data_IF_582332949365
#
_entry.id   IF_582332949365
#
_cell.length_a   1.000
_cell.length_b   1.000
_cell.length_c   1.000
_cell.angle_alpha   90.00
_cell.angle_beta   90.00
_cell.angle_gamma   90.00
#
_symmetry.space_group_name_H-M   'P 1'
#
loop_
_entity.id
_entity.type
_entity.pdbx_description
1 polymer ?
#
# COMPACT_ATOMS: atom_id res chain seq x y z
N UNK A 1 -10.93 -2.20 19.09
CA UNK A 1 -10.58 -2.58 17.61
C UNK A 1 -10.67 -2.14 16.37
N UNK A 2 -9.14 -1.77 16.13
CA UNK A 2 -8.74 -0.75 15.59
C UNK A 2 -7.71 -1.70 14.46
N UNK A 3 -6.84 -2.44 15.21
CA UNK A 3 -5.78 -3.92 14.37
C UNK A 3 -6.86 -4.82 13.10
N UNK A 4 -8.09 -5.08 13.47
CA UNK A 4 -8.59 -5.53 12.32
C UNK A 4 -8.73 -4.82 10.47
N UNK A 5 -9.26 -3.83 11.42
CA UNK A 5 -9.45 -2.65 10.06
C UNK A 5 -7.86 -2.54 9.20
N UNK A 6 -6.30 -2.89 9.69
CA UNK A 6 -5.48 -2.59 9.19
C UNK A 6 -5.29 -3.43 8.34
N UNK A 7 -5.42 -4.76 9.06
CA UNK A 7 -5.62 -5.95 8.21
C UNK A 7 -6.14 -6.39 6.92
N UNK A 8 -7.07 -5.24 6.61
CA UNK A 8 -7.88 -5.34 5.22
C UNK A 8 -7.16 -4.28 4.56
N UNK A 9 -6.13 -3.40 5.01
CA UNK A 9 -5.57 -2.64 4.15
C UNK A 9 -4.65 -3.12 2.94
N UNK A 10 -4.16 -4.44 3.54
CA UNK A 10 -3.25 -5.10 2.43
C UNK A 10 -3.79 -5.77 1.58
N UNK A 11 -4.81 -6.84 1.54
CA UNK A 11 -5.64 -7.08 0.33
C UNK A 11 -5.88 -5.92 -0.76
N UNK A 12 -6.34 -5.28 0.36
CA UNK A 12 -6.65 -3.91 -0.82
C UNK A 12 -6.00 -3.29 -1.82
N UNK A 13 -4.48 -2.96 -1.01
CA UNK A 13 -3.63 -2.30 -1.60
C UNK A 13 -2.84 -3.33 -2.73
N UNK A 14 -2.95 -4.57 -2.58
CA UNK A 14 -3.09 -5.83 -3.25
C UNK A 14 -3.57 -5.69 -4.66
N UNK A 15 -4.68 -5.40 -4.61
CA UNK A 15 -5.99 -5.52 -5.39
C UNK A 15 -6.08 -4.68 -6.49
N UNK A 16 -5.93 -3.28 -6.00
CA UNK A 16 -5.82 -1.78 -6.13
C UNK A 16 -4.47 -1.85 -7.24
N UNK A 17 -3.51 -2.08 -6.45
CA UNK A 17 -2.51 -1.85 -7.58
C UNK A 17 -1.93 -3.12 -8.93
N UNK A 18 -2.68 -4.36 -8.88
CA UNK A 18 -2.73 -5.16 -9.59
C UNK A 18 -3.77 -5.21 -10.76
N UNK A 19 -5.00 -4.04 -10.52
CA UNK A 19 -5.62 -3.54 -11.65
C UNK A 19 -4.95 -2.56 -12.01
N UNK A 20 -4.35 -1.48 -10.99
CA UNK A 20 -4.03 -0.87 -11.60
C UNK A 20 -2.80 -0.95 -12.85
N UNK A 21 -2.12 -2.09 -12.37
CA UNK A 21 -0.98 -2.37 -13.47
C UNK A 21 -1.48 -3.07 -14.86
N UNK A 22 -2.61 -3.93 -14.36
CA UNK A 22 -2.83 -4.57 -15.43
C UNK A 22 -3.63 -3.88 -16.40
N UNK A 23 -4.32 -3.18 -16.18
CA UNK A 23 -4.60 -1.98 -17.09
C UNK A 23 -3.91 -1.45 -18.40
N UNK A 24 -3.01 -1.63 -18.23
CA UNK A 24 -2.13 -0.77 -19.09
C UNK A 24 -0.70 -1.83 -19.51
N UNK A 25 -0.49 -2.62 -19.42
CA UNK A 25 0.29 -3.83 -20.13
C UNK A 25 -0.23 -5.03 -20.27
N UNK A 26 0.11 -5.40 -21.64
CA UNK A 26 -0.40 -6.77 -21.67
C UNK A 26 0.18 -7.96 -21.22
N UNK A 27 1.88 -7.64 -20.77
CA UNK A 27 2.38 -9.05 -20.62
C UNK A 27 2.53 -8.99 -18.92
N UNK A 28 2.54 -10.10 -18.12
CA UNK A 28 2.67 -10.66 -16.98
C UNK A 28 3.62 -10.08 -16.10
N UNK A 29 4.65 -10.01 -17.06
CA UNK A 29 6.04 -9.56 -16.14
C UNK A 29 5.69 -7.84 -15.59
N UNK A 30 6.03 -6.98 -16.74
CA UNK A 30 5.39 -6.16 -16.22
C UNK A 30 4.52 -5.17 -15.24
N UNK A 31 3.81 -6.07 -15.23
CA UNK A 31 2.57 -5.84 -14.80
C UNK A 31 2.87 -6.29 -12.70
N UNK A 32 3.31 -7.66 -12.86
CA UNK A 32 4.11 -7.58 -11.33
C UNK A 32 5.16 -6.55 -11.32
N UNK A 33 5.88 -6.10 -11.89
CA UNK A 33 7.05 -5.00 -11.29
C UNK A 33 6.08 -3.68 -11.05
N UNK A 34 5.01 -2.91 -11.73
CA UNK A 34 4.37 -1.91 -11.36
C UNK A 34 3.49 -1.99 -10.49
N UNK A 35 2.92 -3.46 -10.26
CA UNK A 35 1.85 -4.04 -9.26
C UNK A 35 2.28 -3.65 -7.91
N UNK A 36 3.73 -3.95 -7.87
CA UNK A 36 4.94 -3.92 -6.43
C UNK A 36 5.11 -2.82 -6.19
N UNK A 37 5.92 -2.14 -7.23
CA UNK A 37 6.04 -0.82 -7.19
C UNK A 37 4.93 0.33 -6.74
N UNK A 38 4.38 0.30 -7.21
CA UNK A 38 2.72 1.17 -6.99
C UNK A 38 2.58 0.96 -4.97
N UNK A 39 2.08 -0.87 -4.99
CA UNK A 39 1.90 -0.78 -3.53
C UNK A 39 2.69 -0.68 -2.85
N UNK A 40 4.08 -1.04 -3.35
CA UNK A 40 5.38 -0.10 -2.32
C UNK A 40 5.44 1.25 -1.86
N UNK A 41 4.43 2.00 -2.64
CA UNK A 41 5.25 3.41 -2.74
C UNK A 41 3.20 3.59 -1.59
N UNK A 42 2.80 3.32 -2.09
CA UNK A 42 1.08 3.17 -1.06
C UNK A 42 1.21 2.80 0.38
N UNK A 43 2.36 1.88 0.91
CA UNK A 43 2.64 1.00 2.09
C UNK A 43 3.68 2.29 2.67
N UNK A 44 4.35 2.59 1.84
CA UNK A 44 5.62 3.76 2.09
C UNK A 44 4.84 4.57 2.70
N UNK A 45 4.36 5.50 1.92
CA UNK A 45 3.33 6.84 2.36
C UNK A 45 2.20 6.14 3.59
N UNK A 46 1.64 5.04 4.27
CA UNK A 46 1.02 4.51 5.14
C UNK A 46 1.72 4.61 6.33
N UNK A 47 3.04 4.12 6.38
CA UNK A 47 4.39 3.66 7.43
C UNK A 47 4.69 5.33 7.67
N UNK A 48 5.15 6.19 6.43
CA UNK A 48 5.35 7.79 7.21
C UNK A 48 3.86 8.01 7.97
N UNK A 49 3.31 8.29 7.66
CA UNK A 49 1.83 9.20 8.59
C UNK A 49 1.88 7.99 9.78
N UNK A 50 1.87 6.90 9.79
CA UNK A 50 2.27 5.92 10.70
C UNK A 50 3.06 6.26 12.27
N UNK A 51 4.22 6.36 11.18
CA UNK A 51 5.42 7.02 12.17
C UNK A 51 5.16 8.46 12.29
N UNK A 52 4.71 9.38 12.22
CA UNK A 52 4.69 11.35 12.28
C UNK A 52 3.18 11.02 13.23
N UNK A 53 2.23 9.76 13.68
CA UNK A 53 1.69 10.26 14.47
C UNK A 53 1.74 9.58 15.74
N UNK A 54 3.00 8.34 15.71
CA UNK A 54 3.31 7.37 16.32
C UNK A 54 4.68 8.94 17.48
N UNK A 55 5.12 9.67 16.77
CA UNK A 55 6.01 10.69 17.44
C UNK A 55 5.20 11.68 18.02
N UNK A 56 4.04 12.60 17.35
CA UNK A 56 3.10 13.15 17.96
C UNK A 56 2.48 12.61 19.04
N UNK A 57 2.15 11.66 19.35
CA UNK A 57 2.27 10.64 20.19
C UNK A 57 2.57 10.59 21.65
N UNK A 58 4.05 10.50 21.66
CA UNK A 58 4.98 10.58 22.28
C UNK A 58 5.33 12.28 22.87
N UNK A 59 5.46 13.07 22.10
CA UNK A 59 5.62 14.14 22.26
C UNK A 59 4.42 14.77 23.37
N UNK A 60 3.36 14.51 23.11
CA UNK A 60 2.17 14.56 23.62
C UNK A 60 1.47 14.12 25.12
#
# INVERSE_FOLDING_TARGET
>A
MSTVALWYALPLIVSVSLVCAATRHELMRPIMQHAVRFGAWVAAFMAVFMGLLALLGRLA
#
